data_IF_100123069642
#
_entry.id   IF_100123069642
#
_cell.length_a   1.000
_cell.length_b   1.000
_cell.length_c   1.000
_cell.angle_alpha   90.00
_cell.angle_beta   90.00
_cell.angle_gamma   90.00
#
_symmetry.space_group_name_H-M   'P 1'
#
loop_
_entity.id
_entity.type
_entity.pdbx_description
1 polymer ?
2 non-polymer ?
3 non-polymer ?
4 water ?
#
# COMPACT_ATOMS: atom_id res chain seq x y z
N UNK A 1 -13.30 -10.33 17.45
CA UNK A 1 -13.52 -11.26 16.31
C UNK A 1 -12.28 -11.29 15.44
N UNK A 2 -12.32 -12.01 14.30
CA UNK A 2 -11.15 -12.04 13.45
C UNK A 2 -10.93 -10.59 12.98
N UNK A 3 -9.93 -10.40 12.16
CA UNK A 3 -9.71 -9.11 11.46
C UNK A 3 -10.41 -9.29 10.13
N UNK A 4 -11.02 -8.22 9.61
CA UNK A 4 -11.68 -8.31 8.31
C UNK A 4 -10.74 -7.81 7.22
N UNK A 5 -10.74 -8.48 6.10
CA UNK A 5 -9.86 -8.19 4.95
C UNK A 5 -10.60 -8.29 3.64
N UNK A 6 -10.15 -7.55 2.66
CA UNK A 6 -10.69 -7.57 1.28
C UNK A 6 -9.54 -7.75 0.31
N UNK A 7 -9.69 -8.56 -0.70
CA UNK A 7 -8.74 -8.64 -1.81
C UNK A 7 -8.95 -7.45 -2.76
N UNK A 8 -7.86 -6.89 -3.24
CA UNK A 8 -7.95 -5.75 -4.14
C UNK A 8 -6.68 -5.52 -4.95
N UNK A 9 -6.77 -4.72 -6.00
CA UNK A 9 -5.62 -4.17 -6.68
C UNK A 9 -5.65 -2.65 -6.53
N UNK A 10 -4.49 -2.05 -6.74
CA UNK A 10 -4.39 -0.59 -6.74
C UNK A 10 -3.82 -0.12 -8.05
N UNK A 11 -4.28 1.04 -8.54
CA UNK A 11 -3.60 1.74 -9.65
C UNK A 11 -3.43 3.21 -9.30
N UNK A 12 -2.28 3.77 -9.66
CA UNK A 12 -2.00 5.19 -9.39
C UNK A 12 -2.91 6.04 -10.28
N UNK A 13 -2.93 7.33 -10.01
CA UNK A 13 -3.90 8.22 -10.70
C UNK A 13 -3.49 8.42 -12.16
N UNK A 14 -2.28 8.04 -12.54
CA UNK A 14 -1.89 8.03 -13.98
C UNK A 14 -2.29 6.72 -14.61
N UNK A 15 -2.92 5.82 -13.84
CA UNK A 15 -3.46 4.49 -14.24
C UNK A 15 -2.29 3.51 -14.50
N UNK A 16 -1.22 3.60 -13.71
CA UNK A 16 -0.17 2.58 -13.68
C UNK A 16 -0.56 1.52 -12.66
N UNK A 17 -0.38 0.26 -13.04
CA UNK A 17 -0.62 -0.94 -12.19
C UNK A 17 0.64 -1.25 -11.39
N UNK A 18 0.52 -2.06 -10.34
CA UNK A 18 1.66 -2.47 -9.48
C UNK A 18 1.90 -3.97 -9.63
N UNK A 19 3.17 -4.34 -9.74
CA UNK A 19 3.64 -5.74 -9.91
C UNK A 19 4.86 -5.92 -9.00
N UNK A 20 5.04 -7.11 -8.41
CA UNK A 20 6.31 -7.45 -7.70
C UNK A 20 7.39 -7.63 -8.78
N UNK A 21 8.50 -6.89 -8.71
CA UNK A 21 9.56 -6.88 -9.76
C UNK A 21 10.90 -7.36 -9.21
N UNK A 22 10.90 -8.40 -8.39
CA UNK A 22 12.13 -8.99 -7.83
C UNK A 22 12.11 -8.93 -6.31
N UNK A 23 13.12 -9.53 -5.64
CA UNK A 23 13.07 -9.76 -4.20
C UNK A 23 12.61 -8.52 -3.42
N UNK A 24 11.34 -8.54 -3.00
CA UNK A 24 10.75 -7.58 -2.03
C UNK A 24 10.64 -6.20 -2.67
N UNK A 25 10.47 -6.16 -3.99
CA UNK A 25 10.37 -4.85 -4.68
C UNK A 25 9.08 -4.81 -5.49
N UNK A 26 8.43 -3.66 -5.42
CA UNK A 26 7.17 -3.36 -6.13
C UNK A 26 7.47 -2.20 -7.08
N UNK A 27 7.07 -2.33 -8.34
CA UNK A 27 7.24 -1.27 -9.37
C UNK A 27 5.86 -0.91 -9.93
N UNK A 28 5.76 0.26 -10.56
CA UNK A 28 4.54 0.70 -11.21
C UNK A 28 4.81 0.85 -12.71
N UNK A 29 3.93 0.25 -13.47
CA UNK A 29 4.02 0.39 -14.93
C UNK A 29 2.64 0.32 -15.54
N UNK A 30 2.59 0.88 -16.76
CA UNK A 30 1.38 0.84 -17.59
C UNK A 30 1.17 -0.59 -18.08
N UNK A 31 0.00 -1.16 -17.85
CA UNK A 31 -0.32 -2.58 -18.10
C UNK A 31 -1.73 -2.65 -18.61
N UNK A 32 -1.95 -3.56 -19.59
CA UNK A 32 -3.28 -3.84 -20.12
C UNK A 32 -3.21 -5.22 -20.79
N UNK A 33 -4.32 -5.90 -20.82
CA UNK A 33 -4.41 -7.20 -21.51
C UNK A 33 -3.79 -8.32 -20.70
N UNK A 34 -3.14 -9.27 -21.38
CA UNK A 34 -2.62 -10.49 -20.71
C UNK A 34 -1.66 -10.08 -19.59
N UNK A 35 -0.81 -9.08 -19.81
CA UNK A 35 0.22 -8.70 -18.82
C UNK A 35 -0.46 -8.24 -17.50
N UNK A 36 -1.79 -8.08 -17.45
CA UNK A 36 -2.44 -7.54 -16.21
C UNK A 36 -2.55 -8.64 -15.15
N UNK A 37 -2.46 -9.90 -15.55
CA UNK A 37 -2.43 -11.02 -14.57
C UNK A 37 -1.21 -10.83 -13.67
N UNK A 38 -0.18 -10.09 -14.08
CA UNK A 38 1.08 -9.91 -13.31
C UNK A 38 0.81 -8.96 -12.12
N UNK A 39 -0.27 -8.22 -12.12
CA UNK A 39 -0.42 -7.19 -11.08
C UNK A 39 -0.54 -7.82 -9.69
N UNK A 40 -0.06 -7.09 -8.70
CA UNK A 40 -0.10 -7.54 -7.30
C UNK A 40 -1.53 -7.48 -6.80
N UNK A 41 -1.98 -8.56 -6.17
CA UNK A 41 -3.24 -8.57 -5.41
C UNK A 41 -2.92 -8.38 -3.94
N UNK A 42 -3.52 -7.38 -3.35
CA UNK A 42 -3.39 -7.08 -1.93
C UNK A 42 -4.50 -7.76 -1.17
N UNK A 43 -4.19 -8.11 0.06
CA UNK A 43 -5.20 -8.34 1.11
C UNK A 43 -5.16 -7.12 1.99
N UNK A 44 -6.19 -6.29 1.90
CA UNK A 44 -6.29 -5.04 2.71
C UNK A 44 -7.04 -5.38 3.97
N UNK A 45 -6.39 -5.31 5.12
CA UNK A 45 -7.03 -5.59 6.43
C UNK A 45 -7.45 -4.27 7.07
N UNK A 46 -8.57 -4.28 7.79
CA UNK A 46 -9.10 -3.08 8.46
C UNK A 46 -8.70 -3.18 9.92
N UNK A 47 -7.75 -2.39 10.34
CA UNK A 47 -6.99 -2.62 11.58
C UNK A 47 -7.34 -1.57 12.62
N UNK A 48 -6.86 -1.81 13.82
CA UNK A 48 -6.95 -0.84 14.94
C UNK A 48 -6.20 0.45 14.62
N UNK A 49 -6.78 1.58 14.97
CA UNK A 49 -6.09 2.88 14.90
C UNK A 49 -7.10 4.02 14.89
N UNK A 50 -6.61 5.24 15.07
CA UNK A 50 -7.38 6.51 14.92
C UNK A 50 -8.14 6.52 13.58
N UNK A 51 -9.44 6.81 13.59
CA UNK A 51 -10.34 6.66 12.42
C UNK A 51 -11.28 7.88 12.31
N UNK A 52 -11.63 8.31 11.11
CA UNK A 52 -12.69 9.33 10.86
C UNK A 52 -13.45 8.97 9.57
N UNK A 53 -14.43 9.78 9.17
CA UNK A 53 -15.32 9.40 8.05
C UNK A 53 -14.44 8.96 6.88
N UNK A 54 -13.47 9.79 6.52
CA UNK A 54 -12.77 9.60 5.23
C UNK A 54 -11.34 9.07 5.43
N UNK A 55 -11.01 8.58 6.64
CA UNK A 55 -9.64 8.21 7.09
C UNK A 55 -9.69 6.88 7.87
N UNK A 56 -9.23 5.80 7.24
CA UNK A 56 -9.55 4.42 7.71
C UNK A 56 -8.22 3.69 7.83
N UNK A 57 -7.83 3.18 9.00
CA UNK A 57 -6.52 2.52 9.12
C UNK A 57 -6.57 1.13 8.50
N UNK A 58 -5.58 0.84 7.66
CA UNK A 58 -5.51 -0.48 7.00
C UNK A 58 -4.08 -0.98 7.10
N UNK A 59 -3.93 -2.29 6.88
CA UNK A 59 -2.65 -2.90 6.53
C UNK A 59 -2.78 -3.42 5.11
N UNK A 60 -1.68 -3.40 4.39
CA UNK A 60 -1.59 -3.90 3.00
C UNK A 60 -0.67 -5.11 2.93
N UNK A 61 -1.25 -6.30 3.02
CA UNK A 61 -0.57 -7.56 2.81
C UNK A 61 -0.63 -7.97 1.36
N UNK A 62 0.28 -8.80 0.90
CA UNK A 62 0.19 -9.43 -0.42
C UNK A 62 -0.65 -10.68 -0.30
N UNK A 63 -1.59 -10.86 -1.21
CA UNK A 63 -2.51 -12.01 -1.10
C UNK A 63 -1.76 -13.34 -1.00
N UNK A 64 -2.15 -14.06 0.05
CA UNK A 64 -1.64 -15.42 0.42
C UNK A 64 -0.11 -15.43 0.46
N UNK A 65 0.46 -14.31 0.93
CA UNK A 65 1.92 -14.24 1.24
C UNK A 65 2.04 -13.62 2.61
N UNK A 66 3.07 -14.01 3.35
CA UNK A 66 3.38 -13.42 4.67
C UNK A 66 4.26 -12.20 4.46
N UNK A 67 3.78 -11.25 3.64
CA UNK A 67 4.51 -10.04 3.29
C UNK A 67 3.54 -8.87 3.45
N UNK A 68 4.02 -7.81 4.09
CA UNK A 68 3.22 -6.58 4.35
C UNK A 68 4.04 -5.40 3.89
N UNK A 69 3.39 -4.40 3.32
CA UNK A 69 4.04 -3.09 3.23
C UNK A 69 4.26 -2.53 4.63
N UNK A 70 5.41 -1.86 4.79
CA UNK A 70 6.01 -1.51 6.10
C UNK A 70 6.79 -0.19 6.00
N UNK A 71 6.56 0.74 6.92
CA UNK A 71 7.25 2.04 6.92
C UNK A 71 8.28 2.02 8.05
N UNK A 72 9.54 2.16 7.68
CA UNK A 72 10.64 2.13 8.66
C UNK A 72 11.65 3.20 8.26
N UNK A 73 12.47 3.59 9.23
CA UNK A 73 13.62 4.43 8.91
C UNK A 73 14.69 3.57 8.27
N UNK A 74 15.21 4.02 7.13
CA UNK A 74 16.34 3.32 6.50
C UNK A 74 17.36 4.39 6.16
N UNK A 75 18.62 4.11 6.52
CA UNK A 75 19.71 5.10 6.38
C UNK A 75 19.08 6.46 6.78
N UNK A 76 18.40 6.48 7.93
CA UNK A 76 17.82 7.69 8.59
C UNK A 76 16.64 8.32 7.81
N UNK A 77 15.98 7.62 6.90
CA UNK A 77 14.83 8.25 6.17
C UNK A 77 13.59 7.33 6.28
N UNK A 78 12.35 7.88 6.37
CA UNK A 78 11.12 7.08 6.27
C UNK A 78 11.13 6.43 4.89
N UNK A 79 11.02 5.11 4.87
CA UNK A 79 11.00 4.36 3.60
C UNK A 79 9.90 3.30 3.67
N UNK A 80 9.53 2.88 2.48
CA UNK A 80 8.57 1.78 2.26
C UNK A 80 9.36 0.50 2.04
N UNK A 81 9.02 -0.56 2.76
CA UNK A 81 9.62 -1.87 2.53
C UNK A 81 8.52 -2.92 2.48
N UNK A 82 8.86 -4.08 1.94
CA UNK A 82 8.04 -5.28 2.08
C UNK A 82 8.66 -6.07 3.18
N UNK A 83 7.93 -6.39 4.21
CA UNK A 83 8.45 -7.05 5.42
C UNK A 83 7.75 -8.39 5.58
N UNK A 84 8.53 -9.43 5.89
CA UNK A 84 8.03 -10.80 6.17
C UNK A 84 7.58 -10.91 7.62
N UNK A 85 6.54 -11.71 7.86
CA UNK A 85 6.02 -11.94 9.21
C UNK A 85 5.80 -13.43 9.42
N UNK A 86 5.55 -13.77 10.67
CA UNK A 86 5.18 -15.18 11.01
C UNK A 86 3.79 -15.44 10.48
N UNK A 87 3.59 -16.34 9.49
CA UNK A 87 2.27 -16.50 8.88
C UNK A 87 1.24 -17.06 9.84
N UNK A 88 1.66 -17.57 11.00
CA UNK A 88 0.69 -18.08 12.01
C UNK A 88 -0.02 -16.91 12.71
N UNK A 89 0.53 -15.71 12.66
CA UNK A 89 0.13 -14.62 13.58
C UNK A 89 -0.53 -13.45 12.81
N UNK A 90 -0.58 -13.53 11.49
CA UNK A 90 -1.04 -12.41 10.63
C UNK A 90 -2.08 -12.93 9.66
N UNK A 91 -3.01 -12.07 9.21
CA UNK A 91 -3.13 -10.72 9.70
C UNK A 91 -3.73 -10.74 11.11
N UNK A 92 -3.66 -9.61 11.76
CA UNK A 92 -4.32 -9.44 13.06
C UNK A 92 -4.91 -8.06 13.15
N UNK A 93 -5.80 -7.88 14.12
CA UNK A 93 -6.52 -6.59 14.21
C UNK A 93 -5.58 -5.51 14.70
N UNK A 94 -4.72 -5.81 15.67
CA UNK A 94 -3.75 -4.86 16.27
C UNK A 94 -2.40 -4.98 15.55
N UNK A 95 -2.35 -4.53 14.31
CA UNK A 95 -1.08 -4.56 13.55
C UNK A 95 -0.14 -3.53 14.15
N UNK A 96 1.16 -3.82 14.18
CA UNK A 96 2.20 -2.88 14.61
C UNK A 96 2.17 -1.64 13.73
N UNK A 97 2.57 -0.50 14.28
CA UNK A 97 2.28 0.79 13.62
C UNK A 97 3.01 0.93 12.30
N UNK A 98 4.16 0.30 12.12
CA UNK A 98 4.92 0.40 10.85
C UNK A 98 4.08 -0.18 9.70
N UNK A 99 3.11 -1.05 9.98
CA UNK A 99 2.29 -1.72 8.94
C UNK A 99 1.03 -0.93 8.63
N UNK A 100 0.72 0.12 9.38
CA UNK A 100 -0.57 0.79 9.29
C UNK A 100 -0.45 2.00 8.36
N UNK A 101 -1.43 2.07 7.47
CA UNK A 101 -1.66 3.20 6.56
C UNK A 101 -3.04 3.76 6.86
N UNK A 102 -3.13 5.07 6.85
CA UNK A 102 -4.42 5.75 6.85
C UNK A 102 -4.88 5.90 5.40
N UNK A 103 -5.89 5.16 5.06
CA UNK A 103 -6.52 5.21 3.73
C UNK A 103 -7.50 6.38 3.74
N UNK A 104 -7.18 7.39 2.97
CA UNK A 104 -7.88 8.71 2.98
C UNK A 104 -8.59 8.85 1.63
N UNK A 105 -9.89 9.10 1.63
CA UNK A 105 -10.68 9.25 0.40
C UNK A 105 -10.78 10.74 0.13
N UNK A 106 -10.15 11.26 -0.92
CA UNK A 106 -10.36 12.70 -1.31
C UNK A 106 -10.67 12.73 -2.82
N UNK A 107 -11.81 13.33 -3.17
CA UNK A 107 -12.22 13.58 -4.58
C UNK A 107 -12.14 12.26 -5.36
N UNK A 108 -12.79 11.22 -4.85
CA UNK A 108 -13.01 9.96 -5.59
C UNK A 108 -11.67 9.25 -5.85
N UNK A 109 -10.61 9.62 -5.13
CA UNK A 109 -9.31 8.91 -5.16
C UNK A 109 -8.91 8.54 -3.74
N UNK A 110 -7.88 7.70 -3.62
CA UNK A 110 -7.39 7.25 -2.30
C UNK A 110 -5.94 7.70 -2.15
N UNK A 111 -5.57 8.07 -0.94
CA UNK A 111 -4.18 8.27 -0.55
C UNK A 111 -3.93 7.30 0.59
N UNK A 112 -2.71 6.83 0.72
CA UNK A 112 -2.31 5.94 1.82
C UNK A 112 -1.18 6.63 2.56
N UNK A 113 -1.53 7.29 3.65
CA UNK A 113 -0.56 7.95 4.53
C UNK A 113 0.04 6.92 5.50
N UNK A 114 1.32 6.97 5.75
CA UNK A 114 1.92 6.18 6.84
C UNK A 114 1.34 6.63 8.19
N UNK A 115 0.81 5.74 9.00
CA UNK A 115 0.38 6.06 10.37
C UNK A 115 1.63 6.39 11.17
N UNK A 116 2.73 5.72 10.94
CA UNK A 116 3.98 5.93 11.74
C UNK A 116 4.56 7.29 11.38
N UNK A 117 4.53 7.68 10.11
CA UNK A 117 5.25 8.87 9.61
C UNK A 117 4.23 9.82 9.00
N UNK A 118 3.61 10.73 9.79
CA UNK A 118 2.61 11.66 9.29
C UNK A 118 3.13 12.40 8.07
N UNK A 119 2.24 12.50 7.07
CA UNK A 119 2.43 13.24 5.82
C UNK A 119 3.45 12.60 4.88
N UNK A 120 3.76 11.33 5.11
CA UNK A 120 4.49 10.45 4.17
C UNK A 120 3.48 9.46 3.58
N UNK A 121 3.55 9.33 2.27
CA UNK A 121 2.52 8.65 1.45
C UNK A 121 3.12 7.58 0.57
N UNK A 122 2.37 6.49 0.38
CA UNK A 122 2.69 5.57 -0.74
C UNK A 122 2.65 6.38 -2.05
N UNK A 123 3.72 6.27 -2.80
CA UNK A 123 4.00 7.11 -3.98
C UNK A 123 4.48 6.28 -5.16
N UNK A 124 4.21 6.79 -6.37
CA UNK A 124 4.87 6.28 -7.56
C UNK A 124 5.54 7.44 -8.30
N UNK A 125 6.45 7.08 -9.18
CA UNK A 125 7.11 8.02 -10.10
C UNK A 125 6.27 8.16 -11.37
N UNK A 126 6.50 9.26 -12.09
CA UNK A 126 5.93 9.44 -13.45
C UNK A 126 6.48 8.41 -14.45
N UNK A 127 7.78 8.15 -14.42
CA UNK A 127 8.42 7.14 -15.28
C UNK A 127 7.90 5.75 -14.97
N UNK A 128 7.90 4.92 -15.97
CA UNK A 128 7.53 3.50 -15.86
C UNK A 128 8.65 2.72 -15.20
N UNK A 129 8.31 1.59 -14.59
CA UNK A 129 9.29 0.62 -14.08
C UNK A 129 10.17 1.16 -12.97
N UNK A 130 9.64 2.07 -12.15
CA UNK A 130 10.38 2.60 -10.99
C UNK A 130 9.68 2.10 -9.72
N UNK A 131 10.42 2.04 -8.61
CA UNK A 131 9.90 1.50 -7.37
C UNK A 131 8.70 2.32 -6.88
N UNK A 132 7.84 1.60 -6.20
CA UNK A 132 6.85 2.21 -5.27
C UNK A 132 7.62 2.61 -4.03
N UNK A 133 7.35 3.78 -3.50
CA UNK A 133 8.18 4.34 -2.42
C UNK A 133 7.33 5.13 -1.48
N UNK A 134 7.92 5.50 -0.33
CA UNK A 134 7.29 6.44 0.59
C UNK A 134 7.81 7.84 0.32
N UNK A 135 6.88 8.74 0.04
CA UNK A 135 7.22 10.09 -0.39
C UNK A 135 6.68 11.06 0.61
N UNK A 136 7.50 12.10 0.92
CA UNK A 136 7.28 13.02 2.06
C UNK A 136 6.46 14.23 1.66
N UNK A 137 5.77 14.19 0.52
CA UNK A 137 4.72 15.19 0.20
C UNK A 137 3.67 14.58 -0.75
N UNK A 138 2.39 14.86 -0.45
CA UNK A 138 1.23 14.73 -1.38
C UNK A 138 1.18 15.98 -2.28
N UNK A 139 2.33 16.49 -2.74
CA UNK A 139 2.45 17.68 -3.62
C UNK A 139 3.76 17.70 -4.41
N UNK A 140 3.70 17.91 -5.75
CA UNK A 140 4.86 17.90 -6.68
C UNK A 140 4.67 16.93 -7.84
N UNK A 141 5.76 16.30 -8.33
CA UNK A 141 5.79 15.46 -9.56
C UNK A 141 5.41 14.00 -9.25
N UNK A 142 5.70 13.52 -8.04
CA UNK A 142 5.34 12.15 -7.63
C UNK A 142 3.83 12.01 -7.36
N UNK A 143 3.35 10.81 -7.59
CA UNK A 143 1.93 10.49 -7.61
C UNK A 143 1.60 9.86 -6.26
N UNK A 144 0.63 10.41 -5.56
CA UNK A 144 0.23 9.94 -4.22
C UNK A 144 -1.24 9.53 -4.19
N UNK A 145 -1.96 9.55 -5.32
CA UNK A 145 -3.39 9.24 -5.44
C UNK A 145 -3.52 7.92 -6.17
N UNK A 146 -4.49 7.14 -5.78
CA UNK A 146 -4.74 5.78 -6.30
C UNK A 146 -6.21 5.56 -6.46
N UNK A 147 -6.57 4.54 -7.24
CA UNK A 147 -7.88 3.90 -7.22
C UNK A 147 -7.73 2.45 -6.83
N UNK A 148 -8.78 1.90 -6.22
CA UNK A 148 -8.80 0.48 -5.78
C UNK A 148 -9.78 -0.23 -6.70
N UNK A 149 -9.46 -1.48 -7.01
CA UNK A 149 -10.37 -2.42 -7.73
C UNK A 149 -10.57 -3.59 -6.79
N UNK A 150 -11.79 -3.97 -6.54
CA UNK A 150 -12.14 -5.10 -5.65
C UNK A 150 -11.98 -6.35 -6.53
N UNK A 151 -11.41 -7.39 -5.92
CA UNK A 151 -11.05 -8.67 -6.58
C UNK A 151 -11.87 -9.77 -5.85
N UNK A 152 -12.37 -10.77 -6.57
CA UNK A 152 -13.01 -11.96 -5.94
C UNK A 152 -11.99 -12.69 -5.06
X LIG B 1 -7.00 -11.05 15.49
X LIG B 1 -6.40 -12.27 16.01
X LIG B 1 -8.34 -10.88 16.02
X LIG B 1 -6.18 -9.95 15.88
X LIG B 1 -7.07 -11.15 14.05
X LIG C 1 7.59 -6.19 16.59
X LIG C 1 6.93 -6.88 15.48
X LIG C 1 7.06 -6.67 17.84
X LIG C 1 9.01 -6.45 16.50
X LIG C 1 7.38 -4.74 16.54
X LIG D 1 1.57 -12.65 -7.75
X LIG D 1 1.83 -12.02 -6.40
X LIG D 1 0.51 -11.74 -5.64
X LIG D 1 0.68 -10.96 -4.34
X LIG D 1 -0.70 -11.55 -7.62
X LIG D 1 0.52 -11.87 -8.50
X LIG D 1 5.14 -12.78 -8.02
X LIG D 1 7.54 -12.46 -8.16
X LIG D 1 3.77 -14.43 -7.14
X LIG D 1 6.41 -13.15 -7.40
X LIG D 1 3.95 -13.45 -7.86
X LIG D 1 2.78 -12.84 -8.65
X LIG D 1 0.03 -12.66 -9.74
X LIG D 1 -0.26 -10.90 -6.46
#
# INVERSE_FOLDING_TARGET
>A
APVRSLNCTLRDSQQKSLVMSGPYELKALHLQGQDMEQQVVFSMSFVQGEESNDKIPVALGLKEKNLYLSCVLKDDKPTLQLESVDPKNYPKKKMEKRFVFNKIEINNKLEFESAQFPNWYISTSQAENMPVFLGGTKGGQDITDFTMQFVSS
>B hetero
1 SO4 S O1 O2 O3 O4
>C hetero
1 SO4 S O1 O2 O3 O4
>D hetero
1 S8D N1 C4 C5 C6 C7 C8 N C O C1 C2 C3 C9 O1
#
